data_IF_601720032681
#
_entry.id   IF_601720032681
#
_cell.length_a   1.000
_cell.length_b   1.000
_cell.length_c   1.000
_cell.angle_alpha   90.00
_cell.angle_beta   90.00
_cell.angle_gamma   90.00
#
_symmetry.space_group_name_H-M   'P 1'
#
loop_
_entity.id
_entity.type
_entity.pdbx_description
1 polymer ?
#
# COMPACT_ATOMS: atom_id res chain seq x y z
N UNK A 1 -0.36 14.10 -6.64
CA UNK A 1 -0.93 11.96 -6.95
C UNK A 1 0.60 11.82 -7.29
N UNK A 2 1.24 10.76 -7.30
CA UNK A 2 2.67 10.20 -7.44
C UNK A 2 2.14 9.19 -8.44
N UNK A 3 2.70 8.38 -9.40
CA UNK A 3 2.57 7.16 -10.32
C UNK A 3 3.15 6.13 -9.80
N UNK A 4 3.74 5.24 -9.30
CA UNK A 4 3.97 3.85 -8.51
C UNK A 4 4.20 2.99 -9.69
N UNK A 5 4.68 2.37 -10.40
CA UNK A 5 4.38 1.18 -10.88
C UNK A 5 4.60 -0.39 -9.79
N UNK A 6 3.64 -1.61 -9.78
CA UNK A 6 3.13 -2.30 -9.26
C UNK A 6 3.42 -3.71 -10.04
N UNK A 7 3.31 -3.75 -11.40
CA UNK A 7 3.91 -4.72 -12.81
C UNK A 7 4.60 -4.60 -13.06
N UNK A 8 4.87 -4.75 -14.30
CA UNK A 8 5.29 -4.22 -15.91
C UNK A 8 4.06 -3.71 -16.33
N UNK A 9 4.34 -2.30 -16.73
CA UNK A 9 3.51 -1.64 -17.49
C UNK A 9 1.91 -1.14 -16.62
N UNK A 10 1.73 -1.83 -14.98
CA UNK A 10 1.03 -1.14 -14.37
C UNK A 10 1.24 0.10 -13.15
N UNK A 11 1.14 1.37 -13.21
CA UNK A 11 0.53 1.85 -12.33
C UNK A 11 -0.31 2.43 -11.12
N UNK A 12 0.28 2.35 -9.78
CA UNK A 12 -1.16 3.45 -8.96
C UNK A 12 -0.70 5.04 -8.74
N UNK A 13 -2.03 5.50 -8.98
CA UNK A 13 -2.46 6.51 -8.78
C UNK A 13 -2.38 6.75 -7.30
N UNK A 14 -1.07 7.41 -6.43
CA UNK A 14 -1.10 7.87 -4.82
C UNK A 14 -1.28 9.17 -4.53
N UNK A 15 -2.92 9.14 -3.78
CA UNK A 15 -2.72 10.48 -2.62
C UNK A 15 -2.26 10.34 -1.52
N UNK A 16 -1.06 11.64 -1.66
CA UNK A 16 -0.51 12.09 -0.60
C UNK A 16 -1.08 11.70 0.97
N UNK A 17 -1.61 10.73 1.96
CA UNK A 17 -2.19 11.20 3.02
C UNK A 17 -1.78 9.99 3.60
N UNK A 18 -1.44 10.75 4.84
CA UNK A 18 -0.68 9.57 5.54
C UNK A 18 -1.76 8.94 6.88
N UNK A 19 -2.49 9.45 7.12
CA UNK A 19 -3.81 8.79 7.73
C UNK A 19 -4.52 7.76 7.08
N UNK A 20 -4.80 6.60 7.45
CA UNK A 20 -5.27 5.17 6.63
C UNK A 20 -6.74 4.70 7.50
N UNK A 21 -7.95 4.44 6.73
CA UNK A 21 -8.70 3.41 7.70
C UNK A 21 -8.91 1.87 7.12
N UNK A 22 -9.50 1.25 7.78
CA UNK A 22 -9.26 -0.10 7.68
C UNK A 22 -10.00 -0.50 6.04
N UNK A 23 -9.18 -1.74 5.45
CA UNK A 23 -9.78 -1.88 4.23
C UNK A 23 -8.78 -0.61 2.83
N UNK A 24 -7.89 0.64 3.82
CA UNK A 24 -7.42 1.50 2.59
C UNK A 24 -6.34 0.66 1.82
N UNK A 25 -6.26 0.67 0.43
CA UNK A 25 -4.93 -0.03 0.07
C UNK A 25 -3.98 1.17 -0.38
N UNK A 26 -2.94 1.50 0.43
CA UNK A 26 -1.97 2.09 0.82
C UNK A 26 -0.67 1.73 0.05
N UNK A 27 0.10 2.83 0.11
CA UNK A 27 1.59 2.45 -0.41
C UNK A 27 2.32 2.84 0.76
N UNK A 28 2.97 1.85 1.79
CA UNK A 28 3.52 2.17 2.80
C UNK A 28 5.32 1.78 2.26
N UNK A 29 6.16 2.31 3.81
CA UNK A 29 7.76 1.95 3.10
C UNK A 29 7.93 1.47 4.53
N UNK A 30 8.38 -0.28 3.72
CA UNK A 30 8.99 -1.01 4.68
C UNK A 30 10.72 -1.34 4.05
N UNK A 31 11.22 -1.10 5.26
CA UNK A 31 13.04 -1.27 5.22
C UNK A 31 12.82 -0.04 3.98
N UNK A 32 13.68 -0.60 2.48
CA UNK A 32 13.74 0.86 1.91
C UNK A 32 12.81 0.97 0.79
N UNK A 33 12.24 0.08 1.05
CA UNK A 33 11.03 -0.33 -0.54
C UNK A 33 9.86 0.08 -0.37
N UNK A 34 9.16 0.74 -1.17
CA UNK A 34 7.53 0.89 -1.02
C UNK A 34 6.90 0.31 -1.88
N UNK A 35 5.98 -0.13 -1.06
CA UNK A 35 4.76 -1.18 -1.15
C UNK A 35 3.86 -1.10 -1.11
N UNK A 36 2.96 -1.76 -2.11
CA UNK A 36 1.04 -1.50 -1.65
C UNK A 36 1.17 -2.36 -1.31
N UNK A 37 -0.26 -2.39 -0.04
CA UNK A 37 -0.65 -3.57 1.31
C UNK A 37 -1.54 -2.47 1.44
N UNK A 38 -3.06 -3.73 2.35
CA UNK A 38 -4.20 -3.19 2.15
C UNK A 38 -4.07 -3.10 3.92
N UNK A 39 -4.39 -1.55 4.13
CA UNK A 39 -4.52 -1.78 5.76
C UNK A 39 -4.94 -1.78 6.25
N UNK A 40 -5.31 -2.58 7.56
CA UNK A 40 -5.77 -2.87 8.53
C UNK A 40 -5.49 -2.63 9.91
N UNK A 41 -6.00 -1.82 11.20
CA UNK A 41 -5.27 -0.91 12.34
C UNK A 41 -6.19 -2.24 12.92
N UNK A 42 -5.51 -2.88 14.21
CA UNK A 42 -6.33 -3.94 15.05
C UNK A 42 -5.40 -3.48 16.58
N UNK A 43 -5.97 -3.34 17.26
CA UNK A 43 -5.84 -3.19 18.84
C UNK A 43 -4.55 -1.96 18.51
N UNK A 44 -3.61 -2.76 18.95
CA UNK A 44 -2.18 -1.93 19.28
C UNK A 44 -1.49 -1.71 18.17
N UNK A 45 -1.73 -2.24 16.73
CA UNK A 45 -0.87 -2.57 15.55
C UNK A 45 -1.49 -2.65 14.30
N UNK A 46 -0.69 -2.62 13.26
CA UNK A 46 -0.97 -2.46 12.00
C UNK A 46 -0.75 -3.65 11.36
N UNK A 47 -1.66 -4.17 10.38
CA UNK A 47 -1.56 -5.01 9.59
C UNK A 47 -1.85 -5.10 8.59
N UNK A 48 -0.46 -4.71 8.05
CA UNK A 48 -0.04 -4.92 6.03
C UNK A 48 -0.66 -6.19 5.35
N UNK A 49 -1.43 -6.08 4.77
CA UNK A 49 -2.02 -7.60 3.70
C UNK A 49 -1.68 -7.14 2.40
N UNK A 50 -0.72 -8.48 2.51
CA UNK A 50 0.02 -8.25 0.59
C UNK A 50 -1.15 -8.57 0.36
N UNK A 51 -1.12 -8.44 -1.84
CA UNK A 51 -2.49 -8.43 -2.77
C UNK A 51 -2.35 -10.17 -2.73
N UNK A 52 -1.10 -11.13 -2.71
CA UNK A 52 -1.18 -12.10 -2.61
C UNK A 52 -1.56 -13.21 -1.35
N UNK A 53 -2.38 -13.60 -1.27
CA UNK A 53 -3.04 -14.37 -0.48
C UNK A 53 -2.49 -15.26 0.42
N UNK A 54 -1.19 -16.27 -0.43
CA UNK A 54 -0.42 -16.99 0.22
C UNK A 54 0.94 -16.74 0.41
N UNK A 55 1.07 -15.04 1.04
CA UNK A 55 1.88 -14.53 1.46
C UNK A 55 1.45 -14.17 3.12
N UNK A 56 2.52 -14.10 3.77
CA UNK A 56 1.54 -13.71 5.40
C UNK A 56 1.52 -12.17 5.52
N UNK A 57 0.75 -11.68 6.21
CA UNK A 57 0.81 -10.37 6.28
C UNK A 57 2.05 -9.71 6.90
N UNK A 58 2.13 -8.58 7.12
CA UNK A 58 3.17 -7.84 8.17
C UNK A 58 2.83 -7.10 8.93
N UNK A 59 3.07 -6.95 10.30
CA UNK A 59 2.34 -6.67 11.17
C UNK A 59 3.34 -5.43 12.01
N UNK A 60 3.03 -4.30 11.84
CA UNK A 60 3.95 -3.40 12.49
C UNK A 60 3.03 -1.99 13.38
N UNK A 61 3.91 -1.60 14.54
CA UNK A 61 3.15 -0.82 14.97
C UNK A 61 2.77 0.55 14.55
N UNK A 62 3.76 1.01 13.70
CA UNK A 62 3.57 2.35 13.25
C UNK A 62 4.19 2.56 12.31
N UNK A 63 3.19 2.01 11.26
CA UNK A 63 3.65 1.91 9.59
C UNK A 63 3.53 3.31 8.99
N UNK A 64 5.27 3.69 8.28
CA UNK A 64 5.54 4.62 7.52
C UNK A 64 4.46 5.05 6.63
N UNK A 65 3.19 5.54 5.98
CA UNK A 65 2.47 5.42 4.94
C UNK A 65 2.53 6.43 4.17
N UNK A 66 2.98 6.31 2.95
CA UNK A 66 3.89 7.50 1.98
C UNK A 66 2.54 8.41 1.42
N UNK A 67 0.57 7.20 1.22
CA UNK A 67 -0.11 7.29 0.55
C UNK A 67 -1.29 6.33 0.30
N UNK A 68 -2.28 6.92 -0.42
CA UNK A 68 -3.31 5.90 -0.57
C UNK A 68 -3.43 5.86 -1.92
N UNK A 69 -3.43 4.31 -2.48
CA UNK A 69 -4.03 3.99 -3.70
C UNK A 69 -5.33 4.53 -4.20
N UNK A 70 -5.65 5.62 -5.06
CA UNK A 70 -6.51 5.94 -5.69
C UNK A 70 -7.22 5.44 -6.85
N UNK A 71 -6.37 4.89 -7.76
CA UNK A 71 -6.52 4.27 -9.06
C UNK A 71 -5.06 3.66 -9.66
N UNK A 72 -5.55 2.91 -10.07
CA UNK A 72 -4.88 2.12 -11.12
C UNK A 72 -4.68 2.13 -12.44
N UNK A 73 -3.45 2.51 -12.76
CA UNK A 73 -2.99 2.89 -14.73
C UNK A 73 -2.82 1.53 -15.49
N UNK A 74 -2.80 1.28 -16.13
CA UNK A 74 -2.12 0.36 -16.89
C UNK A 74 -1.77 0.91 -18.22
N UNK A 75 -0.47 0.92 -18.66
CA UNK A 75 0.56 1.10 -19.94
C UNK A 75 0.10 -0.36 -21.01
N UNK A 76 -1.29 0.28 -21.76
CA UNK A 76 -1.26 -0.62 -22.98
C UNK A 76 -0.88 -0.56 -24.42
N UNK A 77 0.35 -0.78 -24.78
CA UNK A 77 1.27 -0.52 -26.01
C UNK A 77 0.18 -1.23 -27.26
#
# INVERSE_FOLDING_TARGET
>A
MIGIGILDGDYVIVAPRQVAKNGDVVVALIGDEATCKTYYHEKNRVRLQPENPDMEPIWVENPMIIGHVVGVFRDMH
#
